data_IF_384457340974
#
_entry.id   IF_384457340974
#
_cell.length_a   1.000
_cell.length_b   1.000
_cell.length_c   1.000
_cell.angle_alpha   90.00
_cell.angle_beta   90.00
_cell.angle_gamma   90.00
#
_symmetry.space_group_name_H-M   'P 1'
#
loop_
_entity.id
_entity.type
_entity.pdbx_description
1 polymer ?
#
# COMPACT_ATOMS: atom_id res chain seq x y z
N UNK A 1 10.64 -4.87 -5.43
CA UNK A 1 9.37 -4.70 -4.85
C UNK A 1 10.05 -3.21 -3.74
N UNK A 2 8.83 -2.61 -3.75
CA UNK A 2 9.56 -1.30 -2.59
C UNK A 2 7.83 -1.77 -1.92
N UNK A 3 8.51 -1.57 -0.44
CA UNK A 3 7.98 -1.87 1.04
C UNK A 3 8.15 -0.33 1.85
N UNK A 4 6.50 -0.47 1.97
CA UNK A 4 6.41 1.20 2.43
C UNK A 4 5.73 0.88 3.92
N UNK A 5 6.07 1.33 5.15
CA UNK A 5 5.59 1.18 5.94
C UNK A 5 4.49 2.60 6.43
N UNK A 6 3.81 2.14 7.20
CA UNK A 6 2.85 3.31 7.93
C UNK A 6 2.72 2.39 9.26
N UNK A 7 2.00 3.26 9.87
CA UNK A 7 1.92 2.98 11.34
C UNK A 7 1.66 1.49 11.68
N UNK A 8 0.32 0.64 11.14
CA UNK A 8 0.34 -0.45 11.83
C UNK A 8 0.33 -1.17 10.58
N UNK A 9 -0.08 -0.73 8.96
CA UNK A 9 0.07 -1.47 8.06
C UNK A 9 1.32 -1.43 7.24
N UNK A 10 1.11 -2.69 6.65
CA UNK A 10 2.79 -2.18 5.21
C UNK A 10 2.09 -2.56 3.82
N UNK A 11 2.12 -1.82 2.93
CA UNK A 11 2.22 -1.75 1.73
C UNK A 11 3.20 -1.74 1.17
N UNK A 12 3.06 -3.30 0.22
CA UNK A 12 4.12 -4.28 -0.66
C UNK A 12 3.36 -3.48 -1.94
N UNK A 13 4.43 -3.58 -2.69
CA UNK A 13 4.53 -3.10 -4.27
C UNK A 13 5.31 -3.94 -5.35
N UNK A 14 5.09 -4.59 -5.62
CA UNK A 14 5.50 -5.48 -7.13
C UNK A 14 5.79 -4.95 -7.93
N UNK A 15 6.94 -3.72 -7.95
CA UNK A 15 7.27 -3.02 -8.93
C UNK A 15 7.79 -3.38 -10.29
N UNK A 16 7.97 -4.67 -10.82
CA UNK A 16 8.64 -5.47 -11.74
C UNK A 16 7.11 -5.55 -12.76
N UNK A 17 5.92 -5.59 -12.76
CA UNK A 17 4.58 -5.39 -12.48
C UNK A 17 4.50 -3.97 -13.38
N UNK A 18 5.00 -2.80 -12.71
CA UNK A 18 4.79 -1.27 -13.02
C UNK A 18 5.05 -1.21 -14.41
N UNK A 19 6.00 -1.34 -14.96
CA UNK A 19 6.51 -0.44 -15.92
C UNK A 19 5.92 -0.57 -17.03
N UNK A 20 4.77 -1.62 -17.17
CA UNK A 20 3.81 -1.78 -18.36
C UNK A 20 2.62 -1.23 -17.96
N UNK A 21 2.24 -0.57 -16.60
CA UNK A 21 0.86 -0.27 -16.13
C UNK A 21 0.67 1.11 -16.88
N UNK A 22 0.00 1.35 -17.37
CA UNK A 22 -0.74 2.50 -18.16
C UNK A 22 -0.96 3.23 -17.32
N UNK A 23 -1.95 2.88 -16.27
CA UNK A 23 -3.06 3.66 -15.81
C UNK A 23 -2.65 4.71 -14.26
N UNK A 24 -1.27 3.69 -13.86
CA UNK A 24 -0.58 3.89 -12.77
C UNK A 24 -2.07 4.51 -11.69
N UNK A 25 -2.58 3.83 -11.57
CA UNK A 25 -4.16 4.01 -10.75
C UNK A 25 -4.23 4.36 -9.05
N UNK A 26 -3.03 3.33 -8.69
CA UNK A 26 -2.94 3.69 -7.82
C UNK A 26 -1.79 5.13 -6.82
N UNK A 27 -1.43 6.18 -7.73
CA UNK A 27 -1.38 7.29 -7.19
C UNK A 27 -2.49 8.03 -6.89
N UNK A 28 -3.10 8.22 -8.46
CA UNK A 28 -4.39 8.84 -8.08
C UNK A 28 -5.29 8.69 -7.23
N UNK A 29 -5.38 7.74 -7.00
CA UNK A 29 -6.33 6.92 -5.74
C UNK A 29 -5.44 7.40 -4.67
N UNK A 30 -4.62 7.43 -4.19
CA UNK A 30 -3.39 7.69 -2.87
C UNK A 30 -4.02 9.08 -2.77
N UNK A 31 -3.43 10.07 -4.05
CA UNK A 31 -3.90 11.80 -3.86
C UNK A 31 -5.39 11.73 -3.87
N UNK A 32 -6.45 10.80 -4.40
CA UNK A 32 -8.15 11.57 -4.02
C UNK A 32 -8.61 10.93 -2.67
N UNK A 33 -8.57 9.60 -2.20
CA UNK A 33 -8.68 9.10 -0.93
C UNK A 33 -8.03 9.13 -0.13
N UNK A 34 -6.60 9.22 0.24
CA UNK A 34 -5.46 9.45 1.23
C UNK A 34 -4.92 10.98 1.19
N UNK A 35 -3.30 10.92 1.37
CA UNK A 35 -2.76 11.93 1.51
C UNK A 35 -1.43 12.22 0.03
N UNK A 36 -1.79 11.16 -0.49
CA UNK A 36 -0.99 11.31 -2.02
C UNK A 36 0.88 11.01 -1.53
N UNK A 37 0.79 10.24 -0.56
CA UNK A 37 1.99 9.51 -0.26
C UNK A 37 3.04 8.46 -1.09
N UNK A 38 1.72 8.08 -1.70
CA UNK A 38 2.20 7.33 -3.22
C UNK A 38 2.25 8.24 -4.66
N UNK A 39 3.16 8.34 -4.56
CA UNK A 39 3.44 9.43 -5.93
C UNK A 39 4.60 8.41 -7.51
N UNK A 40 4.21 8.85 -8.20
CA UNK A 40 5.10 8.20 -9.53
C UNK A 40 6.22 8.87 -10.07
N UNK A 41 7.32 7.68 -10.09
CA UNK A 41 8.62 8.48 -10.41
C UNK A 41 9.14 6.86 -11.15
N UNK A 42 9.43 7.74 -12.61
CA UNK A 42 10.15 6.92 -13.36
C UNK A 42 9.48 5.67 -13.77
N UNK A 43 7.47 6.32 -13.91
CA UNK A 43 6.77 4.98 -14.36
C UNK A 43 6.15 3.94 -13.09
N UNK A 44 7.15 4.25 -11.68
CA UNK A 44 7.16 3.16 -10.45
C UNK A 44 6.55 4.12 -9.20
N UNK A 45 5.64 3.15 -8.59
CA UNK A 45 5.14 4.00 -7.49
C UNK A 45 6.43 4.22 -6.72
N UNK A 46 6.38 4.96 -6.08
CA UNK A 46 7.88 5.80 -4.44
C UNK A 46 6.93 6.77 -3.97
N UNK A 47 8.31 6.77 -2.71
CA UNK A 47 7.56 7.81 -1.80
C UNK A 47 8.92 8.44 -1.21
N UNK A 48 9.51 8.19 -2.50
CA UNK A 48 11.35 8.56 -2.15
C UNK A 48 10.92 10.59 -1.52
N UNK A 49 10.07 11.15 -2.35
CA UNK A 49 9.89 12.62 -1.81
C UNK A 49 9.65 13.09 -0.40
N UNK A 50 9.40 12.06 0.32
CA UNK A 50 9.47 11.94 1.77
C UNK A 50 10.62 11.07 2.72
N UNK A 51 10.56 11.71 3.86
CA UNK A 51 11.63 10.74 4.75
C UNK A 51 10.36 9.71 5.57
N UNK A 52 11.15 8.28 5.74
CA UNK A 52 10.44 7.77 6.39
C UNK A 52 9.34 8.19 7.45
N UNK A 53 9.88 8.89 8.83
CA UNK A 53 8.89 9.29 9.65
C UNK A 53 7.62 10.24 9.09
N UNK A 54 7.89 10.80 7.82
CA UNK A 54 6.97 11.39 7.25
C UNK A 54 5.95 10.65 6.57
N UNK A 55 6.64 9.40 6.47
CA UNK A 55 5.96 8.20 5.17
C UNK A 55 4.80 7.86 6.79
N UNK A 56 5.91 7.27 7.58
CA UNK A 56 4.96 6.78 8.81
C UNK A 56 3.97 7.72 9.31
N UNK A 57 4.37 8.94 9.53
CA UNK A 57 3.16 9.86 10.49
C UNK A 57 1.70 10.52 9.54
N UNK A 58 2.15 10.30 8.04
CA UNK A 58 1.10 10.82 6.65
C UNK A 58 0.24 9.96 6.40
N UNK A 59 0.96 8.99 6.28
CA UNK A 59 0.05 7.18 6.29
C UNK A 59 -1.24 7.41 6.83
N UNK A 60 -2.07 7.32 6.27
CA UNK A 60 -3.59 6.69 6.83
C UNK A 60 -4.26 5.84 6.80
N UNK A 61 -3.08 4.83 6.61
CA UNK A 61 -3.72 3.62 6.31
C UNK A 61 -4.99 3.05 5.36
N UNK A 62 -5.13 3.85 4.11
CA UNK A 62 -6.10 3.74 3.39
C UNK A 62 -5.99 2.91 2.69
N UNK A 63 -6.94 1.70 2.29
CA UNK A 63 -6.57 0.56 1.29
C UNK A 63 -6.65 0.88 -0.17
N UNK A 64 -7.20 2.12 -0.68
CA UNK A 64 -7.30 2.56 -2.06
C UNK A 64 -6.67 2.27 -2.66
N UNK A 65 -5.04 2.54 -3.08
CA UNK A 65 -3.96 2.10 -3.57
C UNK A 65 -4.18 0.72 -4.38
N UNK A 66 -4.41 0.01 -3.06
CA UNK A 66 -4.18 -1.47 -3.27
C UNK A 66 -5.85 -1.89 -4.09
N UNK A 67 -6.90 -1.39 -4.21
CA UNK A 67 -8.14 -1.55 -4.90
C UNK A 67 -7.75 -0.77 -5.75
N UNK A 68 -7.30 0.53 -6.33
CA UNK A 68 -7.15 0.39 -7.79
C UNK A 68 -5.96 0.33 -8.31
N UNK A 69 -5.24 -0.25 -7.59
CA UNK A 69 -4.26 -1.22 -8.68
C UNK A 69 -4.50 -2.67 -8.87
N UNK A 70 -5.88 -3.11 -8.18
CA UNK A 70 -6.36 -4.59 -8.79
C UNK A 70 -7.45 -4.86 -9.35
N UNK A 71 -8.18 -3.57 -9.84
CA UNK A 71 -9.42 -3.08 -10.56
C UNK A 71 -8.79 -2.18 -12.04
N UNK A 72 -7.65 -1.32 -11.44
CA UNK A 72 -7.71 -0.79 -12.54
C UNK A 72 -6.15 -0.34 -13.28
N UNK A 73 -5.23 -1.24 -12.83
CA UNK A 73 -4.12 -1.38 -12.97
C UNK A 73 -3.56 -2.78 -12.93
N UNK A 74 -2.19 -3.15 -12.73
CA UNK A 74 -1.16 -4.24 -12.75
C UNK A 74 -1.70 -5.24 -11.82
N UNK A 75 -2.87 -5.34 -11.13
CA UNK A 75 -2.64 -6.36 -9.60
C UNK A 75 -1.13 -6.31 -8.78
N UNK A 76 0.01 -5.13 -8.72
CA UNK A 76 0.52 -4.96 -8.18
C UNK A 76 1.14 -5.09 -6.24
N UNK A 77 -0.11 -4.58 -5.64
CA UNK A 77 0.17 -3.73 -4.55
C UNK A 77 -0.43 -4.86 -4.02
N UNK A 78 -0.06 -5.09 -2.29
CA UNK A 78 -0.54 -5.76 -1.43
C UNK A 78 -0.41 -5.20 -0.19
N UNK A 79 -1.30 -4.99 0.90
CA UNK A 79 -1.61 -4.53 2.02
C UNK A 79 -1.73 -5.38 2.66
N UNK A 80 -0.56 -5.62 3.66
CA UNK A 80 -0.78 -6.12 4.97
C UNK A 80 -1.24 -5.37 6.12
N UNK A 81 -2.63 -6.09 6.76
CA UNK A 81 -3.10 -5.32 7.99
C UNK A 81 -3.16 -6.14 8.98
N UNK A 82 -1.99 -6.55 9.63
CA UNK A 82 -1.74 -6.92 11.35
C UNK A 82 -3.01 -6.39 12.12
N UNK A 83 -3.70 -7.91 12.56
CA UNK A 83 -4.77 -7.25 13.18
C UNK A 83 -3.85 -8.11 15.05
N UNK A 84 -3.38 -6.94 15.99
CA UNK A 84 -3.13 -7.77 16.83
C UNK A 84 -3.97 -8.20 17.63
N UNK A 85 -3.46 -9.86 18.17
CA UNK A 85 -4.39 -10.70 19.09
C UNK A 85 -5.01 -11.22 18.24
N UNK A 86 -5.40 -10.95 16.66
CA UNK A 86 -6.14 -12.05 16.50
C UNK A 86 -5.94 -13.42 16.61
N UNK A 87 -4.76 -13.92 16.02
CA UNK A 87 -4.26 -15.28 16.30
C UNK A 87 -4.71 -15.89 17.34
N UNK A 88 -4.14 -15.59 18.43
CA UNK A 88 -4.48 -15.88 19.85
C UNK A 88 -6.16 -15.85 20.10
N UNK A 89 -6.81 -15.30 19.41
CA UNK A 89 -8.21 -15.24 19.51
C UNK A 89 -8.86 -16.58 18.53
N UNK A 90 -8.40 -16.53 17.49
CA UNK A 90 -8.68 -17.55 16.78
C UNK A 90 -8.49 -18.60 17.15
N UNK A 91 -7.20 -19.54 17.77
CA UNK A 91 -6.35 -20.59 18.80
C UNK A 91 -7.86 -20.12 20.06
N UNK A 92 -8.07 -19.51 20.41
CA UNK A 92 -9.05 -19.55 21.65
C UNK A 92 -10.39 -20.51 21.52
N UNK A 93 -10.80 -20.08 20.40
CA UNK A 93 -12.31 -21.00 19.29
C UNK A 93 -11.51 -21.81 18.92
N UNK A 94 -10.95 -22.55 18.61
CA UNK A 94 -9.92 -23.35 17.59
C UNK A 94 -10.36 -23.42 16.13
N UNK A 95 -10.11 -22.22 16.12
CA UNK A 95 -10.25 -21.51 14.24
C UNK A 95 -8.94 -21.44 13.22
N UNK A 96 -8.14 -21.60 14.37
CA UNK A 96 -6.73 -21.51 13.82
C UNK A 96 -5.77 -22.20 13.03
#
# INVERSE_FOLDING_TARGET
MLEIKEKSITVKVDTSKCDTCATKACADACKKFARGVLQIVDGKPSVAHMSADEVLRLGTECLACEIACKFDGNQAIQIDVPIEGLDAYLAKRGLA
#
